data_IF_812985507042
#
_entry.id   IF_812985507042
#
_cell.length_a   1.000
_cell.length_b   1.000
_cell.length_c   1.000
_cell.angle_alpha   90.00
_cell.angle_beta   90.00
_cell.angle_gamma   90.00
#
_symmetry.space_group_name_H-M   'P 1'
#
loop_
_entity.id
_entity.type
_entity.pdbx_description
1 polymer ?
#
# COMPACT_ATOMS: atom_id res chain seq x y z
N UNK A 1 42.11 89.94 -27.44
CA UNK A 1 42.30 88.47 -27.49
C UNK A 1 42.73 87.58 -26.05
N UNK A 2 41.66 87.16 -25.46
CA UNK A 2 42.01 86.33 -24.29
C UNK A 2 40.55 85.87 -24.12
N UNK A 3 41.02 84.26 -23.77
CA UNK A 3 40.01 83.41 -24.05
C UNK A 3 39.28 82.66 -22.68
N UNK A 4 38.15 82.50 -22.74
CA UNK A 4 37.42 81.79 -20.92
C UNK A 4 37.87 80.79 -21.01
N UNK A 5 38.20 79.79 -20.17
CA UNK A 5 38.37 78.84 -19.94
C UNK A 5 37.29 77.45 -19.66
N UNK A 6 37.43 76.54 -20.67
CA UNK A 6 36.41 75.18 -20.54
C UNK A 6 36.62 74.02 -19.46
N UNK A 7 35.38 74.43 -18.87
CA UNK A 7 35.13 73.26 -17.54
C UNK A 7 35.22 71.99 -18.60
N UNK A 8 35.55 71.04 -18.38
CA UNK A 8 35.54 69.64 -18.57
C UNK A 8 34.53 68.91 -17.90
N UNK A 9 33.51 68.21 -18.44
CA UNK A 9 32.96 67.03 -17.47
C UNK A 9 34.12 65.96 -16.88
N UNK A 10 34.08 65.52 -15.65
CA UNK A 10 35.05 64.67 -14.92
C UNK A 10 33.78 62.65 -15.82
N UNK A 11 34.06 62.05 -16.69
CA UNK A 11 33.33 60.96 -16.34
C UNK A 11 33.78 60.10 -15.69
N UNK A 12 32.61 59.74 -14.45
CA UNK A 12 32.91 58.64 -13.97
C UNK A 12 32.85 57.42 -14.46
N UNK A 13 33.66 56.66 -14.44
CA UNK A 13 34.04 54.88 -14.79
C UNK A 13 32.95 54.24 -14.10
N UNK A 14 31.90 54.03 -14.97
CA UNK A 14 30.88 52.79 -14.47
C UNK A 14 31.01 51.25 -14.82
N UNK A 15 31.64 50.61 -13.34
CA UNK A 15 32.17 49.31 -13.22
C UNK A 15 31.04 48.74 -14.36
N UNK A 16 31.77 47.52 -14.96
CA UNK A 16 30.59 46.78 -16.27
C UNK A 16 30.18 46.13 -15.68
N UNK A 17 29.01 45.48 -16.05
CA UNK A 17 27.97 44.40 -15.35
C UNK A 17 28.91 42.96 -15.34
N UNK A 18 29.66 42.36 -16.41
CA UNK A 18 30.36 41.63 -16.70
C UNK A 18 31.71 40.97 -15.65
N UNK A 19 32.14 42.40 -15.02
CA UNK A 19 32.94 42.01 -13.56
C UNK A 19 32.54 41.53 -12.25
N UNK A 20 30.33 42.35 -12.43
CA UNK A 20 30.02 41.83 -11.28
C UNK A 20 29.20 39.58 -11.03
N UNK A 21 29.37 39.62 -12.37
CA UNK A 21 29.09 37.76 -12.85
C UNK A 21 30.84 36.89 -12.44
N UNK A 22 31.67 37.77 -12.39
CA UNK A 22 33.10 37.24 -12.07
C UNK A 22 33.66 37.54 -10.88
N UNK A 23 32.53 38.02 -10.06
CA UNK A 23 33.45 38.89 -8.55
C UNK A 23 33.03 37.37 -7.71
N UNK A 24 34.23 37.01 -7.08
CA UNK A 24 34.54 35.74 -6.23
C UNK A 24 33.06 35.71 -5.03
N UNK A 25 32.33 35.01 -5.63
CA UNK A 25 31.33 34.81 -4.76
C UNK A 25 31.19 34.20 -3.11
N UNK A 26 31.09 34.84 -2.54
CA UNK A 26 31.52 34.61 -0.76
C UNK A 26 31.51 33.37 -0.77
N UNK A 27 32.13 32.30 0.05
CA UNK A 27 31.96 30.98 0.32
C UNK A 27 30.65 30.57 1.03
N UNK A 28 29.87 31.55 1.81
CA UNK A 28 28.73 31.58 2.66
C UNK A 28 27.65 31.67 1.60
N UNK A 29 27.91 32.00 0.60
CA UNK A 29 27.12 31.59 -0.64
C UNK A 29 26.50 30.97 -1.19
N UNK A 30 27.87 30.10 -1.66
CA UNK A 30 27.85 29.12 -2.12
C UNK A 30 27.47 27.91 -1.57
N UNK A 31 27.52 28.07 0.13
CA UNK A 31 27.67 27.28 1.33
C UNK A 31 25.71 26.82 1.09
N UNK A 32 25.38 28.49 0.85
CA UNK A 32 24.02 28.56 1.02
C UNK A 32 22.45 27.86 0.50
N UNK A 33 23.22 27.89 -1.22
CA UNK A 33 23.13 27.79 -2.01
C UNK A 33 23.55 26.32 -2.02
N UNK A 34 23.99 25.02 -1.35
CA UNK A 34 24.46 23.83 -1.55
C UNK A 34 23.38 23.44 -0.61
N UNK A 35 23.36 24.27 0.57
CA UNK A 35 22.35 23.42 1.67
C UNK A 35 21.00 23.59 1.21
N UNK A 36 20.13 24.88 0.63
CA UNK A 36 19.27 25.39 -0.25
C UNK A 36 18.57 23.76 -1.37
N UNK A 37 19.78 23.94 -2.30
CA UNK A 37 20.10 23.12 -3.12
C UNK A 37 19.57 21.06 -2.77
N UNK A 38 20.29 20.91 -1.60
CA UNK A 38 20.24 19.25 -0.86
C UNK A 38 19.20 18.96 0.06
N UNK A 39 18.83 20.04 1.08
CA UNK A 39 17.94 19.94 2.08
C UNK A 39 16.32 20.33 1.68
N UNK A 40 15.51 21.36 0.87
CA UNK A 40 14.65 21.86 0.09
C UNK A 40 14.32 20.39 -0.79
N UNK A 41 15.38 19.44 -1.88
CA UNK A 41 14.39 18.54 -2.27
C UNK A 41 14.32 17.22 -1.37
N UNK A 42 14.92 17.06 -0.48
CA UNK A 42 15.08 16.24 0.35
C UNK A 42 13.92 16.07 1.01
N UNK A 43 14.16 17.21 1.00
CA UNK A 43 12.02 17.64 2.42
C UNK A 43 11.40 17.47 1.54
N UNK A 44 11.11 18.20 0.45
CA UNK A 44 10.04 17.98 -0.21
C UNK A 44 9.68 16.17 -0.55
N UNK A 45 11.10 15.22 -0.74
CA UNK A 45 10.89 13.75 -1.20
C UNK A 45 10.22 13.19 0.28
N UNK A 46 11.14 13.75 1.31
CA UNK A 46 10.22 12.84 2.28
C UNK A 46 8.85 13.43 2.69
N UNK A 47 8.56 14.18 2.24
CA UNK A 47 7.20 14.67 2.34
C UNK A 47 6.05 13.53 1.54
N UNK A 48 6.30 13.59 0.30
CA UNK A 48 6.06 12.98 -1.14
C UNK A 48 6.08 11.28 -0.27
N UNK A 49 6.95 11.09 -0.02
CA UNK A 49 6.86 9.73 0.80
C UNK A 49 6.10 9.22 2.08
N UNK A 50 5.34 10.22 2.68
CA UNK A 50 4.85 10.38 3.63
C UNK A 50 3.21 10.14 3.21
N UNK A 51 2.88 10.97 2.21
CA UNK A 51 1.85 11.00 1.57
C UNK A 51 1.25 9.81 0.89
N UNK A 52 2.43 8.71 0.51
CA UNK A 52 2.17 7.46 -0.05
C UNK A 52 1.94 6.34 0.64
N UNK A 53 2.03 6.84 2.02
CA UNK A 53 1.93 5.85 3.19
C UNK A 53 0.48 6.25 3.30
N UNK A 54 -0.09 6.81 3.23
CA UNK A 54 -1.59 7.35 3.28
C UNK A 54 -2.73 6.47 2.35
N UNK A 55 -1.87 6.10 1.18
CA UNK A 55 -2.93 5.00 0.03
C UNK A 55 -2.67 3.46 1.11
N UNK A 56 -4.37 2.72 1.05
CA UNK A 56 -4.36 1.26 1.82
C UNK A 56 -3.36 0.75 0.82
N UNK A 57 -2.73 0.38 0.91
CA UNK A 57 -1.60 -0.82 0.34
C UNK A 57 -2.39 -1.87 -0.38
N UNK A 58 -2.14 -2.10 -1.88
CA UNK A 58 -3.33 -2.87 -2.58
C UNK A 58 -3.14 -4.10 -1.83
N UNK A 59 -4.78 -4.55 -2.15
CA UNK A 59 -5.20 -5.32 -1.01
C UNK A 59 -6.03 -5.81 -1.53
N UNK A 60 -6.45 -7.46 -1.16
CA UNK A 60 -7.77 -8.34 -1.14
C UNK A 60 -8.45 -8.28 0.08
N UNK A 61 -9.53 -7.75 0.35
CA UNK A 61 -10.29 -7.85 1.73
C UNK A 61 -11.88 -8.87 1.18
N UNK A 62 -11.88 -10.19 2.26
CA UNK A 62 -13.26 -10.42 2.21
C UNK A 62 -14.04 -10.11 3.49
N UNK A 63 -15.25 -9.78 3.72
CA UNK A 63 -16.00 -9.47 5.21
C UNK A 63 -17.09 -10.52 4.94
N UNK A 64 -16.78 -11.80 5.70
CA UNK A 64 -17.57 -12.89 5.88
C UNK A 64 -19.15 -12.88 6.77
N UNK A 65 -19.90 -13.02 6.14
CA UNK A 65 -20.93 -13.58 7.05
C UNK A 65 -21.38 -14.50 7.86
N UNK A 66 -22.01 -14.82 9.00
CA UNK A 66 -22.29 -16.44 9.47
C UNK A 66 -24.08 -16.07 8.29
N UNK A 67 -24.06 -17.52 8.62
CA UNK A 67 -25.70 -18.15 7.95
C UNK A 67 -27.18 -17.53 8.57
N UNK A 68 -26.60 -16.88 9.51
CA UNK A 68 -27.82 -15.56 10.65
C UNK A 68 -27.42 -14.27 9.35
N UNK A 69 -26.17 -13.72 8.76
CA UNK A 69 -26.18 -12.63 8.14
C UNK A 69 -25.21 -11.96 9.17
N UNK A 70 -24.68 -11.94 10.00
CA UNK A 70 -24.13 -11.26 10.89
C UNK A 70 -22.65 -11.72 10.73
N UNK A 71 -21.69 -10.56 10.56
CA UNK A 71 -19.97 -10.67 10.43
C UNK A 71 -19.53 -11.43 11.30
N UNK A 72 -18.88 -12.40 10.38
CA UNK A 72 -18.76 -13.58 11.02
C UNK A 72 -16.93 -13.32 11.13
N UNK A 73 -16.08 -13.38 9.91
CA UNK A 73 -14.62 -13.45 9.75
C UNK A 73 -14.26 -12.64 8.99
N UNK A 74 -13.32 -11.92 8.96
CA UNK A 74 -12.36 -10.70 8.13
C UNK A 74 -11.60 -11.11 7.39
N UNK A 75 -11.04 -11.29 5.89
CA UNK A 75 -10.03 -11.82 5.55
C UNK A 75 -8.98 -10.82 4.72
N UNK A 76 -7.91 -10.78 5.24
CA UNK A 76 -7.18 -9.34 4.38
C UNK A 76 -5.55 -10.53 3.68
N UNK A 77 -5.64 -9.60 2.64
CA UNK A 77 -4.09 -10.42 2.35
C UNK A 77 -3.58 -9.48 1.39
N UNK A 78 -1.80 -8.38 1.30
CA UNK A 78 -1.61 -7.61 0.32
C UNK A 78 -1.54 -8.14 -0.96
N UNK A 79 -1.85 -7.46 -1.79
CA UNK A 79 -1.84 -8.17 -3.50
C UNK A 79 -0.46 -8.86 -4.03
N UNK A 80 0.72 -8.95 -3.43
CA UNK A 80 1.94 -9.28 -3.98
C UNK A 80 2.05 -10.61 -2.89
N UNK A 81 1.64 -10.42 -1.40
CA UNK A 81 1.94 -11.39 -0.51
C UNK A 81 1.63 -12.46 -0.89
N UNK A 82 2.34 -13.33 0.19
CA UNK A 82 1.35 -14.86 0.46
C UNK A 82 0.95 -15.00 1.89
N UNK A 83 0.97 -14.12 2.75
CA UNK A 83 0.12 -14.15 4.03
C UNK A 83 -1.31 -13.53 3.70
N UNK A 84 -1.80 -14.61 4.84
CA UNK A 84 -3.34 -13.89 4.45
C UNK A 84 -3.81 -14.21 6.48
N UNK A 85 -4.52 -12.68 6.51
CA UNK A 85 -4.54 -12.16 7.67
C UNK A 85 -5.63 -12.75 8.47
N UNK A 86 -6.57 -13.12 9.27
CA UNK A 86 -7.78 -13.83 9.85
C UNK A 86 -8.11 -13.49 10.82
N UNK A 87 -9.07 -12.53 11.02
CA UNK A 87 -9.87 -11.87 11.75
C UNK A 87 -11.53 -12.66 12.11
N UNK A 88 -11.23 -13.54 13.58
CA UNK A 88 -12.48 -13.99 13.61
C UNK A 88 -13.50 -12.94 14.70
N UNK A 89 -14.51 -12.72 13.91
CA UNK A 89 -15.07 -11.44 14.68
C UNK A 89 -16.99 -12.54 15.76
N UNK A 90 -17.67 -13.23 14.81
CA UNK A 90 -18.58 -14.30 15.56
C UNK A 90 -17.90 -15.59 15.35
N UNK A 91 -17.45 -16.33 16.24
CA UNK A 91 -16.89 -18.09 16.13
C UNK A 91 -18.33 -18.70 15.90
N UNK A 92 -18.55 -19.82 15.22
CA UNK A 92 -18.69 -20.56 14.98
C UNK A 92 -18.54 -21.76 15.48
N UNK A 93 -19.36 -22.68 16.48
CA UNK A 93 -18.72 -24.17 16.76
C UNK A 93 -18.33 -24.97 15.55
N UNK A 94 -16.97 -25.20 16.30
CA UNK A 94 -16.18 -26.02 15.10
C UNK A 94 -15.76 -27.97 15.90
N UNK A 95 -17.23 -28.70 15.82
CA UNK A 95 -16.96 -30.05 15.98
C UNK A 95 -15.24 -30.42 16.46
N UNK A 96 -14.74 -31.57 17.41
CA UNK A 96 -14.06 -32.27 17.10
C UNK A 96 -13.93 -32.99 15.88
N UNK A 97 -12.25 -33.40 16.00
CA UNK A 97 -12.41 -33.97 14.42
C UNK A 97 -12.27 -32.83 13.11
N UNK A 98 -13.02 -31.55 13.33
CA UNK A 98 -13.03 -30.67 12.06
C UNK A 98 -12.56 -29.43 12.18
N UNK A 99 -12.06 -28.59 11.22
CA UNK A 99 -11.52 -27.51 11.08
C UNK A 99 -12.40 -26.83 9.84
N UNK A 100 -12.43 -25.32 9.91
CA UNK A 100 -12.64 -24.16 9.09
C UNK A 100 -11.56 -24.46 7.96
N UNK A 101 -12.40 -24.73 6.62
CA UNK A 101 -11.68 -24.71 5.68
C UNK A 101 -12.02 -23.44 4.83
N UNK A 102 -11.39 -22.70 4.25
CA UNK A 102 -10.94 -21.36 3.49
C UNK A 102 -11.22 -22.37 2.00
N UNK A 103 -11.93 -21.36 1.18
CA UNK A 103 -12.39 -21.29 -0.15
C UNK A 103 -12.81 -19.85 -0.93
N UNK A 104 -12.46 -19.90 -2.12
CA UNK A 104 -12.80 -18.95 -3.08
C UNK A 104 -13.62 -19.78 -4.22
N UNK A 105 -14.48 -18.67 -4.30
CA UNK A 105 -15.64 -18.62 -5.40
C UNK A 105 -15.24 -17.74 -6.68
N UNK A 106 -15.06 -18.36 -7.39
CA UNK A 106 -15.14 -17.23 -8.97
C UNK A 106 -16.43 -16.64 -9.25
N UNK A 107 -15.97 -16.01 -10.77
CA UNK A 107 -17.58 -15.39 -11.30
C UNK A 107 -18.24 -16.56 -12.32
N UNK A 108 -17.90 -17.62 -11.98
CA UNK A 108 -18.24 -18.77 -13.14
C UNK A 108 -19.35 -19.75 -11.61
N UNK A 109 -18.66 -19.02 -10.42
CA UNK A 109 -19.46 -20.22 -9.63
C UNK A 109 -18.51 -21.24 -9.08
N UNK A 110 -17.04 -21.68 -9.80
CA UNK A 110 -15.93 -22.62 -9.63
C UNK A 110 -15.55 -21.94 -8.24
N UNK A 111 -15.57 -23.37 -7.01
CA UNK A 111 -15.25 -23.67 -5.44
C UNK A 111 -14.02 -23.80 -5.88
N UNK A 112 -12.72 -23.41 -5.23
CA UNK A 112 -11.72 -23.75 -5.07
C UNK A 112 -10.83 -23.48 -3.42
N UNK A 113 -10.59 -24.99 -3.13
CA UNK A 113 -10.34 -25.00 -1.80
C UNK A 113 -8.62 -24.27 -1.50
N UNK A 114 -8.35 -23.59 -0.60
CA UNK A 114 -7.21 -22.71 -0.43
C UNK A 114 -6.65 -23.28 0.71
N UNK A 115 -7.19 -23.66 1.96
CA UNK A 115 -6.70 -24.69 3.16
C UNK A 115 -7.11 -24.36 4.54
N UNK A 116 -6.85 -25.31 5.47
CA UNK A 116 -7.90 -25.01 6.62
C UNK A 116 -7.17 -23.52 7.35
N UNK A 117 -8.01 -22.97 7.99
CA UNK A 117 -8.06 -21.66 8.71
C UNK A 117 -7.67 -22.14 10.15
N UNK A 118 -6.32 -21.69 10.59
CA UNK A 118 -5.80 -22.16 11.99
C UNK A 118 -6.90 -21.47 13.35
N UNK A 119 -6.85 -22.23 14.36
CA UNK A 119 -7.73 -21.62 15.33
C UNK A 119 -7.45 -20.57 15.93
N UNK A 120 -8.46 -19.46 16.66
CA UNK A 120 -8.08 -18.28 17.20
C UNK A 120 -8.58 -17.62 16.88
N UNK A 121 -8.89 -15.95 17.48
CA UNK A 121 -9.48 -14.80 17.18
C UNK A 121 -9.03 -13.72 16.21
N UNK A 122 -7.20 -14.01 15.80
CA UNK A 122 -6.92 -13.49 15.19
C UNK A 122 -5.51 -14.34 14.99
N UNK A 123 -5.51 -14.46 13.47
CA UNK A 123 -4.46 -15.86 12.88
C UNK A 123 -4.38 -15.51 11.54
N UNK A 124 -3.37 -16.17 11.05
CA UNK A 124 -2.76 -16.17 9.97
C UNK A 124 -2.29 -17.70 8.79
N UNK A 125 -2.82 -17.85 7.54
CA UNK A 125 -2.38 -18.61 6.89
C UNK A 125 -1.82 -18.51 6.09
N UNK A 126 -0.93 -18.93 5.18
CA UNK A 126 -0.25 -18.87 4.02
C UNK A 126 -0.19 -19.49 2.73
N UNK A 127 -0.51 -18.86 2.06
CA UNK A 127 -0.57 -19.35 0.71
C UNK A 127 0.31 -19.87 -0.06
N UNK A 128 -0.10 -21.10 -0.84
CA UNK A 128 0.73 -21.68 -2.12
C UNK A 128 1.49 -20.50 -3.09
N UNK A 129 0.46 -19.70 -3.65
CA UNK A 129 0.96 -18.91 -4.57
C UNK A 129 0.65 -17.09 -4.13
N UNK A 130 1.07 -16.11 -4.73
CA UNK A 130 0.94 -14.63 -3.68
C UNK A 130 -0.74 -14.44 -4.24
N UNK A 131 -1.41 -13.92 -3.54
CA UNK A 131 -2.43 -13.48 -3.12
C UNK A 131 -3.32 -13.01 -4.39
N UNK A 132 -2.77 -12.24 -5.28
CA UNK A 132 -2.80 -12.19 -6.56
C UNK A 132 -3.34 -13.25 -7.56
N UNK A 133 -2.45 -14.32 -7.93
CA UNK A 133 -2.83 -15.33 -8.19
C UNK A 133 -3.94 -15.99 -7.89
N UNK A 134 -4.21 -16.22 -6.41
CA UNK A 134 -5.01 -16.49 -5.81
C UNK A 134 -6.44 -15.97 -5.87
N UNK A 135 -6.91 -15.15 -5.58
CA UNK A 135 -7.60 -14.30 -5.42
C UNK A 135 -8.33 -12.82 -6.42
N UNK A 136 -7.61 -12.73 -8.10
CA UNK A 136 -8.26 -11.98 -8.75
C UNK A 136 -9.28 -12.70 -9.51
N UNK A 137 -9.72 -14.06 -9.20
CA UNK A 137 -10.60 -14.48 -10.22
C UNK A 137 -11.59 -14.30 -9.30
N UNK A 138 -11.23 -14.45 -7.67
CA UNK A 138 -12.26 -14.60 -6.72
C UNK A 138 -13.52 -13.18 -6.42
N UNK A 139 -14.60 -13.68 -6.92
CA UNK A 139 -15.31 -12.49 -6.79
C UNK A 139 -16.42 -12.72 -4.99
N UNK A 140 -16.06 -14.00 -3.95
CA UNK A 140 -16.55 -14.42 -3.32
C UNK A 140 -15.78 -15.21 -2.10
N UNK A 141 -15.06 -14.78 -0.72
CA UNK A 141 -14.86 -15.69 -0.41
C UNK A 141 -16.17 -16.86 0.66
N UNK A 142 -15.66 -18.17 1.04
CA UNK A 142 -16.45 -19.12 1.95
C UNK A 142 -15.79 -20.10 2.68
N UNK A 143 -16.37 -20.56 3.98
CA UNK A 143 -15.74 -21.43 4.56
C UNK A 143 -16.61 -22.55 5.03
N UNK A 144 -16.41 -23.55 5.00
CA UNK A 144 -17.27 -24.54 5.47
C UNK A 144 -16.44 -25.39 6.38
N UNK A 145 -17.22 -26.58 7.35
CA UNK A 145 -16.63 -27.49 8.20
C UNK A 145 -15.98 -28.60 7.62
N UNK A 146 -14.55 -28.92 7.80
CA UNK A 146 -13.91 -30.27 7.08
C UNK A 146 -13.23 -31.28 7.95
N UNK A 147 -13.50 -32.27 7.46
CA UNK A 147 -12.69 -32.99 8.66
C UNK A 147 -10.94 -33.07 8.67
N UNK A 148 -10.57 -32.99 9.43
CA UNK A 148 -9.06 -32.28 9.96
C UNK A 148 -8.13 -33.46 9.28
N UNK A 149 -6.90 -32.58 8.32
CA UNK A 149 -5.92 -33.45 7.90
C UNK A 149 -6.51 -33.75 6.43
N UNK A 150 -7.59 -33.46 5.97
CA UNK A 150 -7.99 -33.49 4.66
C UNK A 150 -7.66 -32.47 3.76
N UNK A 151 -7.24 -32.61 2.35
CA UNK A 151 -7.69 -31.42 1.25
C UNK A 151 -8.60 -31.73 0.63
N UNK A 152 -9.61 -31.41 0.93
CA UNK A 152 -11.19 -32.19 -0.02
C UNK A 152 -11.07 -31.16 -0.91
N UNK A 153 -11.14 -31.80 -2.10
CA UNK A 153 -11.39 -31.19 -3.90
C UNK A 153 -12.62 -30.06 -4.13
N UNK A 154 -13.68 -30.35 -3.31
CA UNK A 154 -15.19 -29.82 -3.13
C UNK A 154 -15.37 -29.94 -1.60
N UNK A 155 -16.55 -28.66 -1.33
CA UNK A 155 -16.67 -28.21 -0.16
C UNK A 155 -17.93 -29.52 0.39
N UNK A 156 -17.51 -30.28 1.64
CA UNK A 156 -18.37 -31.43 1.77
C UNK A 156 -19.56 -30.82 2.58
N UNK A 157 -19.40 -29.82 3.22
CA UNK A 157 -21.10 -29.29 3.99
C UNK A 157 -20.88 -27.98 3.32
N UNK A 158 -22.46 -27.44 3.56
CA UNK A 158 -22.45 -26.25 3.39
C UNK A 158 -21.79 -25.01 4.06
N UNK A 159 -21.72 -24.04 3.51
CA UNK A 159 -20.62 -22.63 3.98
C UNK A 159 -21.41 -22.17 5.30
N UNK A 160 -20.49 -22.37 6.60
CA UNK A 160 -20.38 -21.60 7.83
C UNK A 160 -20.45 -20.30 7.54
N UNK A 161 -19.30 -19.84 7.16
CA UNK A 161 -18.98 -18.28 6.69
C UNK A 161 -19.51 -18.03 4.98
N UNK A 162 -20.10 -16.81 4.71
CA UNK A 162 -19.69 -16.42 3.02
C UNK A 162 -19.37 -15.10 2.65
N UNK A 163 -18.75 -14.20 1.61
CA UNK A 163 -18.96 -12.78 1.56
C UNK A 163 -17.91 -12.51 0.27
N UNK A 164 -18.05 -11.13 0.03
CA UNK A 164 -17.89 -10.77 -1.12
C UNK A 164 -15.78 -10.60 -1.12
N UNK A 165 -15.03 -11.05 -2.42
CA UNK A 165 -13.69 -10.69 -1.99
C UNK A 165 -13.80 -9.35 -3.29
N UNK A 166 -13.54 -8.37 -1.81
CA UNK A 166 -12.75 -6.70 -2.29
C UNK A 166 -11.89 -6.57 -3.27
N UNK A 167 -11.56 -5.90 -4.04
CA UNK A 167 -10.13 -5.63 -4.48
C UNK A 167 -10.01 -4.09 -4.10
N UNK A 168 -8.65 -3.66 -3.56
CA UNK A 168 -8.89 -2.74 -2.74
C UNK A 168 -7.50 -1.74 -2.82
N UNK A 169 -7.77 -1.04 -3.83
CA UNK A 169 -6.84 -0.63 -4.90
C UNK A 169 -7.27 0.68 -5.55
N UNK A 170 -7.06 1.95 -5.54
CA UNK A 170 -6.98 2.68 -6.68
C UNK A 170 -6.07 2.84 -8.34
#
# INVERSE_FOLDING_TARGET
>A
MHRQPVLRPVHAKGQSWWQRWLAPVPAGALAMGLVVGAVVPALWQAEMARQADTELPASYVGVLATALGQPGLVISSLRHGKVVDIKQVTPVPVPPGQVLYLWRIDKAGVVTGLGPLPNGKWTHMTLSEPAEKTFFSAVELAVSLEPAGTQPKTPSQAFVYRGLCGKLWH
#
